data_IF_535534534177
#
_entry.id   IF_535534534177
#
_cell.length_a   1.000
_cell.length_b   1.000
_cell.length_c   1.000
_cell.angle_alpha   90.00
_cell.angle_beta   90.00
_cell.angle_gamma   90.00
#
_symmetry.space_group_name_H-M   'P 1'
#
loop_
_entity.id
_entity.type
_entity.pdbx_description
1 polymer ?
#
# COMPACT_ATOMS: atom_id res chain seq x y z
N UNK A 1 -7.30 3.98 -23.95
CA UNK A 1 -6.13 4.30 -22.87
C UNK A 1 -6.21 3.46 -21.90
N UNK A 2 -5.58 2.25 -21.60
CA UNK A 2 -5.74 0.96 -21.08
C UNK A 2 -5.48 0.86 -20.03
N UNK A 3 -6.18 0.07 -18.70
CA UNK A 3 -5.60 -0.28 -17.98
C UNK A 3 -4.61 0.84 -16.81
N UNK A 4 -5.64 0.04 -15.31
CA UNK A 4 -5.25 0.99 -14.47
C UNK A 4 -5.48 0.45 -13.21
N UNK A 5 -4.84 0.92 -11.78
CA UNK A 5 -5.26 0.79 -10.59
C UNK A 5 -4.78 -0.50 -9.49
N UNK A 6 -4.13 -0.73 -8.71
CA UNK A 6 -4.10 0.13 -7.31
C UNK A 6 -3.04 -0.90 -6.04
N UNK A 7 -2.87 0.28 -5.80
CA UNK A 7 -2.25 -0.62 -4.28
C UNK A 7 -2.54 0.37 -2.85
N UNK A 8 -3.01 -0.23 -1.91
CA UNK A 8 -3.71 0.11 -0.54
C UNK A 8 -2.48 -0.12 0.91
N UNK A 9 -2.39 1.40 1.28
CA UNK A 9 -1.77 1.72 2.68
C UNK A 9 -2.82 2.06 3.59
N UNK A 10 -3.28 1.21 4.55
CA UNK A 10 -4.34 1.64 5.26
C UNK A 10 -4.16 2.20 6.78
N UNK A 11 -4.85 2.77 7.38
CA UNK A 11 -4.48 3.61 9.17
C UNK A 11 -5.80 3.59 9.59
N UNK A 12 -5.59 2.62 10.57
CA UNK A 12 -6.65 3.40 12.04
C UNK A 12 -5.83 4.02 13.23
N UNK A 13 -5.76 4.20 13.59
CA UNK A 13 -6.09 4.82 14.84
C UNK A 13 -6.64 3.98 16.05
N UNK A 14 -5.95 3.22 16.93
CA UNK A 14 -6.74 2.43 17.94
C UNK A 14 -6.89 3.03 19.05
N UNK A 15 -8.17 3.39 19.55
CA UNK A 15 -8.18 4.13 21.35
C UNK A 15 -7.97 2.51 22.05
N UNK A 16 -7.00 2.74 23.08
CA UNK A 16 -6.59 1.67 24.12
C UNK A 16 -6.33 0.46 23.86
N UNK A 17 -5.63 -0.19 23.95
CA UNK A 17 -5.11 -1.31 24.50
C UNK A 17 -4.22 -1.14 24.90
N UNK A 18 -3.58 -1.54 26.56
CA UNK A 18 -2.12 -1.63 26.78
C UNK A 18 -2.00 -2.76 27.30
N UNK A 19 -0.98 -4.10 26.42
CA UNK A 19 -0.64 -4.99 27.04
C UNK A 19 0.79 -6.29 25.93
N UNK A 20 1.79 -5.50 26.54
CA UNK A 20 3.17 -6.70 25.89
C UNK A 20 3.24 -6.20 23.81
N UNK A 21 3.90 -5.09 23.73
CA UNK A 21 4.67 -5.32 22.84
C UNK A 21 5.65 -5.67 23.10
N UNK A 22 6.63 -6.59 23.08
CA UNK A 22 8.16 -6.94 23.08
C UNK A 22 8.70 -6.08 22.31
N UNK A 23 10.37 -5.45 22.96
CA UNK A 23 10.90 -4.40 22.57
C UNK A 23 11.78 -4.92 21.50
N UNK A 24 10.86 -4.61 20.14
CA UNK A 24 11.46 -4.76 18.94
C UNK A 24 12.62 -3.40 19.14
N UNK A 25 14.26 -3.65 19.10
CA UNK A 25 14.89 -2.63 18.92
C UNK A 25 14.80 -2.23 18.01
N UNK A 26 14.56 -0.85 18.09
CA UNK A 26 13.86 0.72 17.54
C UNK A 26 14.75 0.78 16.18
N UNK A 27 14.30 0.35 14.97
CA UNK A 27 15.13 1.02 13.40
C UNK A 27 15.68 1.91 13.26
N UNK A 28 17.05 2.52 13.92
CA UNK A 28 17.31 3.76 13.92
C UNK A 28 19.03 3.55 12.93
N UNK A 29 19.36 4.58 12.28
CA UNK A 29 19.88 5.04 11.44
C UNK A 29 20.51 6.78 11.91
N UNK A 30 21.80 6.80 12.00
CA UNK A 30 22.69 8.11 12.09
C UNK A 30 22.86 8.57 10.69
N UNK A 31 21.75 9.46 10.19
CA UNK A 31 21.89 10.08 8.64
C UNK A 31 23.26 10.76 8.12
N UNK A 32 23.64 11.26 9.52
CA UNK A 32 24.78 12.40 9.33
C UNK A 32 26.34 11.14 9.22
N UNK A 33 26.22 10.08 9.41
CA UNK A 33 27.49 8.81 9.08
C UNK A 33 27.06 8.12 7.74
N UNK A 34 27.87 8.75 6.90
CA UNK A 34 28.34 7.84 5.57
C UNK A 34 27.85 6.59 5.71
N UNK A 35 28.54 5.69 6.47
CA UNK A 35 28.94 4.43 6.05
C UNK A 35 27.33 3.43 7.21
N UNK A 36 27.02 4.55 8.14
CA UNK A 36 25.52 4.03 8.69
C UNK A 36 24.46 4.08 7.59
N UNK A 37 24.24 5.01 7.04
CA UNK A 37 23.70 5.21 5.66
C UNK A 37 23.68 4.36 4.82
N UNK A 38 24.94 3.90 4.08
CA UNK A 38 25.12 2.83 2.84
C UNK A 38 25.12 1.62 3.59
N UNK A 39 24.96 0.98 4.63
CA UNK A 39 24.78 -0.09 5.25
C UNK A 39 23.14 -0.37 5.42
N UNK A 40 22.35 0.60 6.08
CA UNK A 40 20.90 1.06 6.04
C UNK A 40 20.32 0.54 4.81
N UNK A 41 20.99 1.17 3.77
CA UNK A 41 20.28 1.21 2.22
C UNK A 41 20.28 -0.58 1.54
N UNK A 42 21.92 -0.90 2.23
CA UNK A 42 22.03 -2.25 1.87
C UNK A 42 21.06 -3.39 2.66
N UNK A 43 21.08 -3.11 3.96
CA UNK A 43 20.14 -4.36 4.79
C UNK A 43 18.66 -4.24 4.97
N UNK A 44 17.95 -3.09 4.79
CA UNK A 44 16.86 -2.11 4.26
C UNK A 44 16.40 -1.72 3.53
N UNK A 45 16.75 -1.10 2.65
CA UNK A 45 15.83 -0.70 1.16
C UNK A 45 16.30 -1.94 0.33
N UNK A 46 17.06 -2.44 -0.07
CA UNK A 46 17.53 -3.19 -1.02
C UNK A 46 16.98 -4.12 -1.07
N UNK A 47 16.72 -5.66 0.31
CA UNK A 47 16.50 -6.36 0.18
C UNK A 47 14.67 -6.33 -0.10
N UNK A 48 14.60 -5.11 -0.28
CA UNK A 48 12.81 -5.03 -1.06
C UNK A 48 12.68 -4.82 -2.52
N UNK A 49 14.12 -4.83 -3.29
CA UNK A 49 14.15 -5.01 -4.47
C UNK A 49 13.17 -6.08 -5.24
N UNK A 50 13.17 -6.18 -6.16
CA UNK A 50 12.78 -7.60 -7.31
C UNK A 50 11.08 -7.92 -6.59
N UNK A 51 10.53 -7.04 -5.92
CA UNK A 51 9.21 -7.93 -5.70
C UNK A 51 8.24 -8.22 -6.58
N UNK A 52 8.51 -7.68 -7.60
CA UNK A 52 7.53 -7.95 -9.21
C UNK A 52 6.98 -9.80 -9.31
N UNK A 53 8.03 -10.32 -8.93
CA UNK A 53 7.74 -11.84 -8.75
C UNK A 53 6.88 -12.46 -7.63
N UNK A 54 6.94 -11.45 -6.50
CA UNK A 54 6.68 -11.63 -5.24
C UNK A 54 4.76 -11.45 -5.03
N UNK A 55 4.23 -10.79 -6.01
CA UNK A 55 3.16 -10.68 -5.90
C UNK A 55 1.95 -11.94 -5.14
N UNK A 56 2.03 -13.04 -6.07
CA UNK A 56 1.20 -14.35 -5.17
C UNK A 56 0.10 -13.90 -5.00
N UNK A 57 -0.88 -13.13 -5.66
CA UNK A 57 -2.22 -13.07 -5.70
C UNK A 57 -2.85 -14.33 -5.50
N UNK A 58 -4.12 -14.41 -4.58
CA UNK A 58 -4.62 -15.75 -4.84
C UNK A 58 -6.26 -15.70 -4.78
N UNK A 59 -6.25 -14.17 -5.15
CA UNK A 59 -7.94 -13.87 -5.81
C UNK A 59 -8.30 -13.74 -7.37
N UNK A 60 -9.58 -13.64 -7.73
CA UNK A 60 -10.19 -13.64 -8.92
C UNK A 60 -10.81 -12.60 -9.29
N UNK A 61 -10.90 -11.65 -10.10
CA UNK A 61 -11.46 -10.44 -10.37
C UNK A 61 -12.86 -11.34 -10.93
N UNK A 62 -13.09 -12.09 -11.66
CA UNK A 62 -14.03 -13.27 -12.58
C UNK A 62 -14.79 -13.54 -11.21
N UNK A 63 -14.29 -14.43 -10.42
CA UNK A 63 -15.04 -15.00 -9.70
C UNK A 63 -15.29 -14.31 -8.71
N UNK A 64 -15.34 -13.08 -8.30
CA UNK A 64 -15.67 -11.58 -7.41
C UNK A 64 -14.29 -12.44 -5.79
N UNK A 65 -13.66 -12.57 -6.07
CA UNK A 65 -13.11 -13.22 -5.09
C UNK A 65 -11.61 -11.91 -4.51
N UNK A 66 -11.58 -11.31 -3.63
CA UNK A 66 -10.62 -10.31 -3.18
C UNK A 66 -9.44 -11.27 -2.89
N UNK A 67 -9.12 -12.25 -2.68
CA UNK A 67 -8.23 -13.12 -2.04
C UNK A 67 -7.10 -12.57 -1.34
N UNK A 68 -5.87 -12.87 -1.23
CA UNK A 68 -4.64 -12.20 -0.29
C UNK A 68 -3.65 -12.06 -0.87
N UNK A 69 -2.40 -11.13 -0.50
CA UNK A 69 -1.43 -11.17 -1.35
C UNK A 69 -0.72 -11.67 -0.25
N UNK A 70 0.78 -11.94 -1.41
CA UNK A 70 1.85 -12.76 -0.47
C UNK A 70 2.08 -11.92 0.84
N UNK A 71 2.34 -12.96 2.12
CA UNK A 71 3.23 -12.28 2.89
C UNK A 71 4.76 -11.83 2.77
N UNK A 72 5.46 -12.29 1.58
CA UNK A 72 6.55 -11.47 1.25
C UNK A 72 6.70 -10.00 0.56
N UNK A 73 5.32 -10.17 -0.22
CA UNK A 73 5.28 -8.35 -0.71
C UNK A 73 4.33 -7.74 0.56
N UNK A 74 3.55 -8.43 1.57
CA UNK A 74 3.33 -7.41 2.64
C UNK A 74 4.74 -7.48 3.38
N UNK A 75 6.26 -7.89 3.64
CA UNK A 75 7.03 -8.23 3.85
C UNK A 75 8.05 -6.67 3.37
N UNK A 76 8.18 -7.15 2.16
CA UNK A 76 8.70 -5.99 1.19
C UNK A 76 7.98 -4.65 1.62
N UNK A 77 6.38 -4.43 1.68
CA UNK A 77 6.29 -3.13 1.57
C UNK A 77 6.62 -2.43 3.17
N UNK A 78 6.61 -3.09 4.20
CA UNK A 78 6.40 -2.81 5.68
C UNK A 78 8.37 -2.48 5.59
N UNK A 79 8.79 -2.89 5.09
CA UNK A 79 10.12 -3.13 5.10
C UNK A 79 10.77 -1.72 4.78
N UNK A 80 10.29 -1.36 3.54
CA UNK A 80 10.22 0.06 2.73
C UNK A 80 9.97 1.37 3.09
N UNK A 81 8.78 0.90 4.45
CA UNK A 81 8.01 1.90 4.67
C UNK A 81 8.64 2.23 5.86
N UNK A 82 9.24 1.37 6.58
CA UNK A 82 10.25 1.61 8.08
C UNK A 82 11.19 2.37 7.57
N UNK A 83 12.25 2.00 6.22
CA UNK A 83 13.35 2.12 6.21
C UNK A 83 13.26 3.93 5.80
N UNK A 84 12.12 4.46 5.26
CA UNK A 84 11.53 6.09 5.31
C UNK A 84 11.37 6.87 6.26
N UNK A 85 11.10 6.00 7.59
CA UNK A 85 10.58 6.31 8.18
C UNK A 85 11.79 6.54 9.54
N UNK A 86 12.63 5.55 9.45
CA UNK A 86 13.88 5.34 9.99
C UNK A 86 14.69 6.56 9.47
N UNK A 87 15.14 6.65 8.16
CA UNK A 87 15.65 7.74 7.91
C UNK A 87 15.73 9.66 7.91
N UNK A 88 14.00 9.44 8.26
CA UNK A 88 13.11 10.76 8.77
C UNK A 88 13.49 11.10 10.39
N UNK A 89 14.29 9.98 11.24
CA UNK A 89 14.30 10.04 12.49
C UNK A 89 12.76 9.65 13.04
N UNK A 90 12.19 9.16 12.62
CA UNK A 90 10.89 8.56 13.01
C UNK A 90 10.56 7.44 13.22
N UNK A 91 10.00 6.80 14.47
CA UNK A 91 9.49 5.39 14.69
C UNK A 91 9.48 4.07 13.65
N UNK A 92 9.98 3.94 13.36
CA UNK A 92 9.92 3.03 12.31
C UNK A 92 9.69 1.75 12.69
N UNK A 93 8.90 1.11 13.67
CA UNK A 93 8.65 -0.07 14.63
C UNK A 93 7.07 0.09 13.58
N UNK A 94 7.14 -0.36 12.54
CA UNK A 94 5.57 -0.31 12.35
C UNK A 94 5.09 -1.68 11.82
N UNK A 95 4.13 -2.51 11.85
CA UNK A 95 3.90 -3.70 11.64
C UNK A 95 2.64 -3.82 10.63
N UNK A 96 2.66 -4.25 9.66
CA UNK A 96 1.43 -4.95 9.28
C UNK A 96 0.05 -5.95 9.93
N UNK A 97 -0.95 -5.68 9.94
CA UNK A 97 -2.20 -6.05 10.77
C UNK A 97 -2.71 -7.40 10.12
N UNK A 98 -3.04 -8.04 10.16
CA UNK A 98 -4.39 -9.24 9.37
C UNK A 98 -5.56 -8.48 9.23
N UNK A 99 -5.95 -7.44 9.83
CA UNK A 99 -7.25 -7.08 9.76
C UNK A 99 -7.24 -6.36 8.79
N UNK A 100 -6.38 -5.24 8.89
CA UNK A 100 -5.71 -4.00 8.32
C UNK A 100 -5.70 -4.45 6.82
N UNK A 101 -5.23 -5.30 6.60
CA UNK A 101 -4.40 -6.17 5.04
C UNK A 101 -5.85 -6.74 4.21
N UNK A 102 -6.58 -7.64 5.46
CA UNK A 102 -8.12 -7.84 4.61
C UNK A 102 -8.52 -6.89 4.27
N UNK A 103 -8.97 -5.58 4.95
CA UNK A 103 -9.47 -4.39 4.89
C UNK A 103 -9.12 -3.42 3.21
N UNK A 104 -7.68 -3.86 3.15
CA UNK A 104 -6.56 -2.83 2.18
C UNK A 104 -7.15 -3.77 0.84
N UNK A 105 -6.75 -4.82 1.37
CA UNK A 105 -6.84 -5.63 -0.05
C UNK A 105 -8.72 -6.00 -0.97
N UNK A 106 -9.68 -5.30 0.23
CA UNK A 106 -10.78 -5.42 -0.16
C UNK A 106 -11.07 -3.91 -1.22
N UNK A 107 -10.37 -3.10 -0.46
CA UNK A 107 -10.62 -2.04 -1.50
C UNK A 107 -9.67 -1.52 -2.54
N UNK A 108 -8.48 -2.37 -2.46
CA UNK A 108 -7.79 -2.85 -4.00
C UNK A 108 -8.66 -3.47 -4.79
N UNK A 109 -9.33 -4.53 -4.05
CA UNK A 109 -10.27 -5.43 -5.46
C UNK A 109 -11.21 -4.78 -5.56
N UNK A 110 -12.21 -3.53 -4.71
CA UNK A 110 -13.42 -2.69 -5.38
C UNK A 110 -12.75 -1.76 -6.62
N UNK A 111 -11.47 -0.94 -6.44
CA UNK A 111 -10.91 -0.20 -7.54
C UNK A 111 -10.20 -0.85 -8.59
N UNK A 112 -9.86 -2.07 -8.49
CA UNK A 112 -9.59 -2.99 -9.37
C UNK A 112 -10.98 -3.60 -10.45
N UNK A 113 -11.92 -3.93 -9.58
CA UNK A 113 -13.65 -4.55 -10.31
C UNK A 113 -13.80 -3.19 -10.87
N UNK A 114 -13.91 -2.22 -10.24
CA UNK A 114 -14.36 -1.05 -10.99
C UNK A 114 -13.61 -0.30 -12.21
N UNK A 115 -12.44 -0.64 -12.34
CA UNK A 115 -11.77 0.06 -12.84
C UNK A 115 -11.20 1.38 -12.44
N UNK A 116 -11.27 1.82 -11.48
CA UNK A 116 -11.30 3.29 -10.88
C UNK A 116 -10.46 3.70 -9.41
N UNK A 117 -9.69 4.52 -9.40
CA UNK A 117 -9.29 5.09 -8.20
C UNK A 117 -10.51 5.97 -7.50
N UNK A 118 -10.42 5.49 -6.14
CA UNK A 118 -11.57 6.68 -5.25
C UNK A 118 -11.24 6.72 -3.92
N UNK A 119 -11.18 7.58 -3.09
CA UNK A 119 -10.86 7.59 -1.37
C UNK A 119 -12.40 7.50 -1.25
N UNK A 120 -13.39 8.08 -2.17
CA UNK A 120 -14.57 8.02 -2.05
C UNK A 120 -15.93 7.00 -3.08
N UNK A 121 -15.55 5.73 -2.83
CA UNK A 121 -16.48 4.55 -3.83
C UNK A 121 -17.72 4.85 -3.70
N UNK A 122 -18.14 5.02 -4.44
CA UNK A 122 -20.18 5.16 -4.79
C UNK A 122 -20.35 3.85 -4.27
N UNK A 123 -21.22 3.38 -3.88
CA UNK A 123 -22.41 2.44 -3.51
C UNK A 123 -23.13 1.93 -4.83
N UNK A 124 -22.70 1.97 -6.07
CA UNK A 124 -23.11 1.29 -6.98
C UNK A 124 -22.30 0.76 -7.92
N UNK A 125 -21.09 0.56 -6.82
CA UNK A 125 -19.84 -0.18 -7.82
C UNK A 125 -19.93 -1.32 -8.09
N UNK A 126 -19.60 -2.26 -8.76
CA UNK A 126 -19.56 -3.29 -9.31
C UNK A 126 -19.48 -4.01 -8.25
N UNK A 127 -18.36 -4.36 -7.54
CA UNK A 127 -18.01 -5.04 -6.68
C UNK A 127 -17.69 -3.79 -5.33
N UNK A 128 -18.97 -3.84 -4.28
CA UNK A 128 -18.70 -2.21 -3.27
C UNK A 128 -19.07 -3.35 -1.96
N UNK A 129 -17.96 -2.92 -1.03
CA UNK A 129 -17.65 -3.30 0.62
C UNK A 129 -17.62 -2.37 1.94
N UNK A 130 -18.39 -2.19 2.73
CA UNK A 130 -17.80 -1.16 3.41
C UNK A 130 -16.59 -1.34 4.38
N UNK A 131 -16.04 -2.62 4.70
CA UNK A 131 -14.49 -2.50 4.84
C UNK A 131 -13.50 -1.81 3.58
N UNK A 132 -13.78 -1.89 2.69
CA UNK A 132 -13.18 -1.32 1.33
C UNK A 132 -13.14 0.13 1.42
N UNK A 133 -14.50 0.80 1.36
CA UNK A 133 -14.73 2.11 1.36
C UNK A 133 -14.31 2.12 2.52
N UNK A 134 -14.05 2.23 3.92
CA UNK A 134 -13.64 2.49 5.23
C UNK A 134 -11.68 2.36 4.81
N UNK A 135 -11.70 1.58 3.99
CA UNK A 135 -9.96 1.71 3.70
C UNK A 135 -9.49 2.37 2.96
N UNK A 136 -10.26 2.91 1.66
CA UNK A 136 -9.86 3.86 0.82
C UNK A 136 -10.05 5.43 1.00
N UNK A 137 -11.14 5.40 2.10
CA UNK A 137 -10.87 6.62 3.14
C UNK A 137 -9.74 6.72 4.25
N UNK A 138 -9.05 6.03 4.73
CA UNK A 138 -8.22 6.18 5.50
C UNK A 138 -6.80 5.44 5.04
N UNK A 139 -6.27 5.30 3.76
CA UNK A 139 -5.67 4.94 3.40
C UNK A 139 -4.83 5.71 2.27
N UNK A 140 -3.50 5.77 1.79
CA UNK A 140 -2.73 5.82 0.75
C UNK A 140 -3.32 5.22 -0.87
N UNK A 141 -3.35 5.65 -1.94
CA UNK A 141 -3.85 5.23 -2.97
C UNK A 141 -2.65 5.25 -3.96
N UNK A 142 -1.95 4.49 -4.57
CA UNK A 142 -1.60 3.75 -5.23
C UNK A 142 -1.86 3.14 -6.91
N UNK A 143 -1.33 4.31 -8.12
CA UNK A 143 -1.62 3.54 -9.34
C UNK A 143 -0.71 3.29 -10.13
N UNK A 144 -0.90 1.96 -10.79
CA UNK A 144 0.08 1.34 -11.72
C UNK A 144 -0.33 1.80 -13.23
N UNK A 145 0.73 1.75 -14.25
CA UNK A 145 0.49 1.96 -15.51
C UNK A 145 0.82 1.13 -16.38
N UNK A 146 0.78 -0.18 -16.96
CA UNK A 146 1.90 -0.99 -17.88
C UNK A 146 2.98 -1.18 -17.28
N UNK A 147 3.58 -0.91 -15.84
CA UNK A 147 4.44 -0.98 -14.98
C UNK A 147 4.47 -1.74 -13.52
N UNK A 148 5.32 -2.48 -13.57
CA UNK A 148 4.53 -2.66 -11.67
C UNK A 148 4.89 -1.94 -10.81
N UNK A 149 3.63 -1.20 -10.54
CA UNK A 149 4.00 0.13 -9.60
C UNK A 149 3.09 -0.32 -8.71
N UNK A 150 3.48 -1.24 -7.77
CA UNK A 150 2.93 -1.87 -6.66
C UNK A 150 4.22 -2.41 -5.76
N UNK A 151 4.08 -3.17 -4.22
CA UNK A 151 4.58 -2.90 -3.58
C UNK A 151 5.86 -2.02 -2.73
N UNK A 152 6.88 -2.41 -2.75
CA UNK A 152 7.79 -1.02 -2.67
C UNK A 152 7.99 0.41 -3.43
N UNK A 153 7.81 -0.30 -4.42
CA UNK A 153 7.91 1.02 -5.86
C UNK A 153 6.76 1.93 -5.66
N UNK A 154 5.51 1.33 -5.26
CA UNK A 154 4.22 1.73 -4.68
C UNK A 154 4.62 3.09 -3.57
N UNK A 155 5.39 2.54 -2.44
CA UNK A 155 5.99 3.18 -1.64
C UNK A 155 6.43 4.47 -1.63
N UNK A 156 7.79 4.24 -2.84
CA UNK A 156 8.52 5.23 -2.97
C UNK A 156 8.15 6.40 -3.68
N UNK A 157 7.04 5.82 -4.74
CA UNK A 157 6.47 6.47 -5.19
C UNK A 157 5.26 7.64 -4.41
N UNK A 158 4.59 7.35 -3.46
CA UNK A 158 4.30 7.54 -2.22
C UNK A 158 4.96 8.76 -1.36
N UNK A 159 6.65 8.07 -1.58
CA UNK A 159 7.68 9.38 -1.05
C UNK A 159 8.36 9.97 -1.64
N UNK A 160 8.15 10.04 -3.16
CA UNK A 160 8.62 10.86 -4.32
C UNK A 160 6.98 11.79 -4.34
N UNK A 161 5.99 11.57 -3.88
CA UNK A 161 4.58 12.43 -4.35
C UNK A 161 4.39 12.95 -5.01
N UNK A 162 5.01 12.77 -6.35
CA UNK A 162 4.95 13.94 -7.50
C UNK A 162 3.85 14.01 -8.70
N UNK A 163 4.01 15.28 -8.96
CA UNK A 163 2.36 15.35 -9.98
C UNK A 163 1.55 16.21 -9.56
N UNK A 164 1.35 16.81 -10.49
CA UNK A 164 0.19 18.36 -10.29
C UNK A 164 -1.04 17.99 -8.65
N UNK A 165 -1.90 17.23 -9.30
CA UNK A 165 -2.81 16.92 -7.66
C UNK A 165 -2.05 16.37 -6.55
N UNK A 166 -0.52 16.25 -6.53
CA UNK A 166 -0.25 15.81 -4.88
C UNK A 166 0.93 16.74 -4.88
N UNK A 167 0.40 18.39 -4.96
CA UNK A 167 1.10 19.36 -4.26
C UNK A 167 1.31 19.67 -2.78
N UNK A 168 0.25 18.95 -2.16
CA UNK A 168 -0.44 18.99 -0.76
C UNK A 168 0.76 18.21 0.29
N UNK A 169 1.20 17.14 -0.55
CA UNK A 169 2.28 16.07 -0.36
C UNK A 169 1.28 15.11 0.79
N UNK A 170 0.31 14.75 0.44
CA UNK A 170 -0.49 13.99 0.26
C UNK A 170 -0.01 11.99 1.23
N UNK A 171 -0.01 11.84 0.53
CA UNK A 171 0.71 10.53 0.15
C UNK A 171 1.95 10.85 1.26
N UNK A 172 3.45 11.44 1.14
CA UNK A 172 4.23 11.58 1.76
C UNK A 172 4.00 12.09 3.27
N UNK A 173 3.37 12.47 3.37
CA UNK A 173 2.61 13.00 5.09
C UNK A 173 1.95 12.23 5.81
N UNK A 174 1.41 11.08 5.23
CA UNK A 174 1.00 9.78 5.87
C UNK A 174 2.10 9.23 6.46
N UNK A 175 2.76 8.55 5.32
CA UNK A 175 3.77 7.59 5.66
C UNK A 175 4.82 8.16 7.02
N UNK A 176 5.14 9.65 6.48
CA UNK A 176 6.01 10.04 7.26
C UNK A 176 4.89 11.07 9.04
N UNK A 177 3.82 10.76 8.96
CA UNK A 177 3.71 11.20 10.26
C UNK A 177 4.37 10.90 11.73
N UNK A 178 4.58 11.68 12.31
CA UNK A 178 4.94 11.49 13.59
C UNK A 178 4.64 10.60 14.72
N UNK A 179 2.75 10.78 14.49
CA UNK A 179 2.06 10.14 15.67
C UNK A 179 1.21 9.50 14.77
N UNK A 180 1.58 7.93 13.26
CA UNK A 180 1.52 7.10 12.68
C UNK A 180 1.10 5.92 13.80
N UNK A 181 0.12 5.55 13.71
CA UNK A 181 -0.29 4.07 14.21
C UNK A 181 0.76 3.15 13.79
N UNK A 182 1.07 2.38 15.34
CA UNK A 182 2.00 1.11 14.34
C UNK A 182 1.20 -0.02 13.69
N UNK A 183 0.14 0.27 13.55
CA UNK A 183 -0.40 -1.09 12.69
C UNK A 183 -1.00 -0.44 11.64
N UNK A 184 -0.42 -1.14 10.48
CA UNK A 184 -0.87 -0.50 9.06
C UNK A 184 -1.73 -1.39 8.60
N UNK A 185 -2.59 -1.11 7.40
CA UNK A 185 -2.79 -2.65 6.05
C UNK A 185 -2.34 -2.40 4.70
N UNK A 186 -2.20 -3.35 4.25
CA UNK A 186 -1.66 -3.49 2.69
C UNK A 186 -2.45 -4.32 1.97
N UNK A 187 -2.88 -3.93 0.63
CA UNK A 187 -3.91 -4.55 -0.56
C UNK A 187 -3.11 -4.20 -1.47
N UNK A 188 -3.35 -4.97 -2.14
CA UNK A 188 -2.91 -5.01 -3.75
C UNK A 188 -3.60 -6.44 -5.21
N UNK A 189 -3.52 -5.88 -6.29
CA UNK A 189 -4.34 -6.76 -7.11
C UNK A 189 -3.19 -6.38 -7.93
N UNK A 190 -2.65 -7.24 -8.60
CA UNK A 190 -1.88 -7.46 -10.01
C UNK A 190 -2.34 -7.03 -11.07
N UNK A 191 -1.31 -6.22 -11.65
CA UNK A 191 -2.22 -5.10 -13.66
C UNK A 191 -2.49 -6.49 -14.28
N UNK A 192 -1.99 -7.52 -13.93
CA UNK A 192 -2.55 -8.60 -15.40
C UNK A 192 -3.50 -9.31 -14.86
N UNK A 193 -4.41 -9.60 -13.82
CA UNK A 193 -5.69 -10.05 -13.98
C UNK A 193 -6.85 -8.60 -13.87
N UNK A 194 -6.46 -7.37 -13.81
CA UNK A 194 -7.59 -6.53 -14.22
C UNK A 194 -8.25 -7.02 -15.54
N UNK A 195 -9.40 -7.26 -15.79
CA UNK A 195 -10.16 -7.54 -16.86
C UNK A 195 -10.11 -6.51 -17.48
N UNK A 196 -9.99 -6.64 -18.56
CA UNK A 196 -10.16 -5.39 -19.81
C UNK A 196 -12.20 -5.84 -20.01
N UNK A 197 -12.57 -4.81 -19.61
CA UNK A 197 -13.79 -4.28 -19.81
C UNK A 197 -13.85 -4.07 -21.29
N UNK A 198 -13.72 -4.31 -22.48
CA UNK A 198 -14.69 -3.55 -23.66
C UNK A 198 -15.18 -2.45 -23.31
N UNK A 199 -15.39 -1.54 -23.76
CA UNK A 199 -16.62 -0.08 -24.04
C UNK A 199 -17.68 -1.19 -24.17
N UNK A 200 -18.91 -0.97 -23.85
CA UNK A 200 -20.04 -1.33 -24.25
C UNK A 200 -19.93 -1.07 -25.48
N UNK A 201 -20.08 -1.54 -26.36
CA UNK A 201 -20.31 -0.39 -27.76
C UNK A 201 -21.82 -0.15 -27.76
N UNK A 202 -21.92 1.63 -28.27
CA UNK A 202 -23.03 2.29 -27.99
C UNK A 202 -24.29 1.26 -28.84
N UNK A 203 -25.51 1.29 -28.22
CA UNK A 203 -26.53 0.39 -28.55
C UNK A 203 -26.99 0.77 -29.91
N UNK A 204 -27.77 0.25 -31.20
CA UNK A 204 -27.77 0.55 -32.33
C UNK A 204 -28.48 1.53 -32.79
#
# INVERSE_FOLDING_TARGET
MNGKYTILIYFISPLIFFTWIAEAEELIVDNSDRSQVIKFFFDQYLPSEGFENRHEWTGSIENRNPGQVSERLHQDVIMRINYFRAMAGLNANIKLSEDLNNMAQEAAFMMAHQNTLSHYPDSDWSYYSESGVTAARNSNLSLGTNVAYYGPAAVDGQIEDAGENNKNLGHRRWILYSKAPLLMGHGSVPLNDIIYRPHSDPDP
#
